data_IF_821765439604
#
_entry.id   IF_821765439604
#
_cell.length_a   1.000
_cell.length_b   1.000
_cell.length_c   1.000
_cell.angle_alpha   90.00
_cell.angle_beta   90.00
_cell.angle_gamma   90.00
#
_symmetry.space_group_name_H-M   'P 1'
#
loop_
_entity.id
_entity.type
_entity.pdbx_description
1 polymer ?
#
# COMPACT_ATOMS: atom_id res chain seq x y z
N UNK A 1 -67.62 -4.77 33.79
CA UNK A 1 -68.13 -5.04 34.84
C UNK A 1 -68.88 -6.52 34.98
N UNK A 2 -68.66 -7.49 35.47
CA UNK A 2 -67.95 -7.75 36.64
C UNK A 2 -66.68 -8.68 36.28
N UNK A 3 -65.21 -9.19 36.82
CA UNK A 3 -65.06 -9.47 38.29
C UNK A 3 -65.26 -10.50 38.70
N UNK A 4 -64.37 -11.03 38.83
CA UNK A 4 -64.19 -12.78 39.66
C UNK A 4 -63.04 -12.94 40.20
N UNK A 5 -62.69 -12.58 41.25
CA UNK A 5 -61.44 -12.24 42.33
C UNK A 5 -61.06 -14.16 42.85
N UNK A 6 -59.79 -14.41 42.65
CA UNK A 6 -59.14 -15.51 43.97
C UNK A 6 -58.26 -15.99 42.92
N UNK A 7 -57.11 -16.52 43.88
CA UNK A 7 -56.29 -16.41 45.11
C UNK A 7 -54.56 -16.18 45.03
N UNK A 8 -54.02 -15.09 45.98
CA UNK A 8 -53.41 -15.14 46.62
C UNK A 8 -52.72 -16.16 47.42
N UNK A 9 -51.64 -17.48 46.97
CA UNK A 9 -50.98 -18.28 47.50
C UNK A 9 -49.54 -17.77 48.55
N UNK A 10 -49.98 -17.93 49.68
CA UNK A 10 -48.21 -17.11 50.52
C UNK A 10 -47.07 -18.83 50.49
N UNK A 11 -46.21 -18.24 49.67
CA UNK A 11 -45.30 -19.21 49.73
C UNK A 11 -43.70 -19.03 50.35
N UNK A 12 -42.94 -19.36 51.55
CA UNK A 12 -42.07 -18.74 52.07
C UNK A 12 -40.83 -18.73 51.32
N UNK A 13 -39.87 -17.79 51.69
CA UNK A 13 -38.50 -17.85 51.31
C UNK A 13 -37.28 -18.54 51.53
N UNK A 14 -36.71 -19.41 50.74
CA UNK A 14 -35.43 -19.98 51.00
C UNK A 14 -34.38 -19.42 50.07
N UNK A 15 -33.95 -18.78 50.02
CA UNK A 15 -32.52 -18.19 49.28
C UNK A 15 -31.75 -19.22 49.11
N UNK A 16 -31.26 -19.85 47.74
CA UNK A 16 -30.34 -20.47 47.59
C UNK A 16 -29.43 -19.57 46.71
N UNK A 17 -27.98 -19.14 47.57
CA UNK A 17 -27.25 -18.37 46.85
C UNK A 17 -25.97 -19.24 46.29
N UNK A 18 -26.38 -19.94 45.35
CA UNK A 18 -24.92 -20.40 44.74
C UNK A 18 -24.43 -19.45 43.42
N UNK A 19 -23.97 -18.69 43.10
CA UNK A 19 -23.76 -17.80 41.77
C UNK A 19 -22.03 -18.16 42.20
N UNK A 20 -21.37 -18.87 41.46
CA UNK A 20 -20.58 -19.08 40.94
C UNK A 20 -19.71 -18.10 40.55
N UNK A 21 -18.81 -17.59 41.13
CA UNK A 21 -17.73 -16.56 40.80
C UNK A 21 -17.03 -16.81 39.82
N UNK A 22 -17.29 -17.00 38.59
CA UNK A 22 -16.63 -17.23 37.37
C UNK A 22 -15.44 -15.51 37.23
N UNK A 23 -14.62 -15.90 37.61
CA UNK A 23 -12.99 -14.54 37.81
C UNK A 23 -13.02 -14.54 36.45
N UNK A 24 -12.98 -13.67 35.62
CA UNK A 24 -12.25 -13.30 34.39
C UNK A 24 -11.12 -12.95 34.67
N UNK A 25 -10.13 -14.04 34.24
CA UNK A 25 -8.97 -14.12 34.05
C UNK A 25 -8.37 -13.25 33.46
N UNK A 26 -8.23 -11.87 33.98
CA UNK A 26 -7.63 -11.14 32.56
C UNK A 26 -5.99 -11.61 32.50
N UNK A 27 -6.07 -12.42 31.88
CA UNK A 27 -4.67 -12.45 31.50
C UNK A 27 -3.52 -10.77 31.52
N UNK A 28 -2.75 -10.81 32.68
CA UNK A 28 -1.76 -9.58 32.47
C UNK A 28 -1.31 -9.37 31.51
N UNK A 29 -1.62 -8.68 30.78
CA UNK A 29 -0.77 -8.45 29.71
C UNK A 29 0.51 -8.10 29.76
N UNK A 30 1.17 -8.74 29.03
CA UNK A 30 3.01 -8.61 29.14
C UNK A 30 3.33 -7.37 29.46
N UNK A 31 4.35 -6.94 30.01
CA UNK A 31 4.98 -5.73 29.90
C UNK A 31 6.42 -5.30 29.14
N UNK A 32 6.14 -6.48 28.10
CA UNK A 32 6.63 -6.76 27.13
C UNK A 32 6.43 -7.25 25.28
N UNK A 33 5.17 -6.79 25.25
CA UNK A 33 4.34 -7.18 24.38
C UNK A 33 4.58 -7.40 22.73
N UNK A 34 5.66 -6.54 22.36
CA UNK A 34 6.27 -7.05 20.92
C UNK A 34 7.61 -8.02 21.24
N UNK A 35 8.57 -7.86 22.43
CA UNK A 35 9.04 -9.55 22.42
C UNK A 35 7.87 -10.79 22.40
N UNK A 36 6.87 -10.72 23.16
CA UNK A 36 6.01 -11.64 23.08
C UNK A 36 5.70 -12.04 21.65
N UNK A 37 4.88 -11.12 20.93
CA UNK A 37 4.33 -11.68 19.61
C UNK A 37 5.95 -11.52 18.75
N UNK A 38 7.30 -10.99 18.55
CA UNK A 38 7.95 -11.87 18.20
C UNK A 38 8.62 -13.40 18.84
N UNK A 39 8.37 -13.63 19.65
CA UNK A 39 8.10 -15.06 19.92
C UNK A 39 7.36 -16.38 19.35
N UNK A 40 6.49 -15.43 19.31
CA UNK A 40 4.81 -16.13 18.53
C UNK A 40 5.19 -15.82 17.35
N UNK A 41 6.20 -15.25 16.48
CA UNK A 41 6.08 -14.98 15.21
C UNK A 41 7.77 -16.17 14.86
N UNK A 42 8.34 -16.20 15.79
CA UNK A 42 9.40 -17.27 15.46
C UNK A 42 8.64 -18.50 15.48
N UNK A 43 8.11 -19.11 16.23
CA UNK A 43 7.47 -20.32 16.23
C UNK A 43 6.39 -20.46 15.17
N UNK A 44 6.06 -19.44 14.76
CA UNK A 44 4.83 -19.77 13.34
C UNK A 44 6.23 -19.91 12.42
N UNK A 45 6.61 -19.02 11.90
CA UNK A 45 8.03 -19.38 11.44
C UNK A 45 8.55 -20.27 11.22
N UNK A 46 9.12 -20.69 12.33
CA UNK A 46 9.48 -22.21 12.28
C UNK A 46 8.62 -23.27 12.04
N UNK A 47 7.36 -23.61 11.87
CA UNK A 47 6.17 -24.00 11.74
C UNK A 47 5.43 -24.41 10.17
N UNK A 48 6.09 -23.26 9.39
CA UNK A 48 6.15 -22.73 8.04
C UNK A 48 7.26 -23.38 7.54
N UNK A 49 8.36 -23.21 7.93
CA UNK A 49 9.71 -23.86 7.53
C UNK A 49 9.80 -25.20 7.67
N UNK A 50 8.97 -25.79 8.06
CA UNK A 50 8.58 -28.29 8.25
C UNK A 50 7.53 -28.03 7.17
N UNK A 51 6.87 -26.75 6.29
CA UNK A 51 5.84 -27.47 5.24
C UNK A 51 6.46 -27.05 4.03
N UNK A 52 5.92 -27.87 2.89
CA UNK A 52 6.24 -27.39 1.40
C UNK A 52 5.68 -26.29 1.54
N UNK A 53 6.82 -25.16 1.02
CA UNK A 53 6.73 -23.61 0.46
C UNK A 53 5.55 -23.68 -0.85
N UNK A 54 4.67 -22.90 -1.40
CA UNK A 54 3.93 -22.91 -2.21
C UNK A 54 4.37 -21.02 -2.80
N UNK A 55 3.96 -20.60 -3.86
CA UNK A 55 4.39 -18.97 -4.14
C UNK A 55 2.93 -18.58 -4.05
N UNK A 56 2.71 -17.19 -3.33
CA UNK A 56 1.50 -16.78 -3.47
C UNK A 56 1.03 -15.79 -4.18
N UNK A 57 0.34 -16.16 -5.25
CA UNK A 57 -0.62 -15.07 -5.94
C UNK A 57 -0.92 -14.01 -5.63
N UNK A 58 -0.43 -12.73 -6.23
CA UNK A 58 -0.56 -11.40 -6.10
C UNK A 58 -1.84 -11.15 -7.04
N UNK A 59 -2.80 -10.11 -7.16
CA UNK A 59 -3.63 -9.78 -7.40
C UNK A 59 -4.12 -7.84 -7.37
N UNK A 60 -4.13 -7.32 -8.42
CA UNK A 60 -4.53 -6.09 -7.96
C UNK A 60 -5.09 -5.58 -9.21
N UNK A 61 -6.82 -4.93 -8.73
CA UNK A 61 -7.59 -4.37 -10.19
C UNK A 61 -7.88 -2.80 -9.36
N UNK A 62 -7.48 -1.81 -10.75
CA UNK A 62 -7.53 -0.58 -10.42
C UNK A 62 -8.70 -0.09 -11.31
N UNK A 63 -9.66 0.60 -11.21
CA UNK A 63 -10.63 1.56 -12.16
C UNK A 63 -10.12 2.92 -12.18
N UNK A 64 -10.81 3.70 -13.17
CA UNK A 64 -10.41 5.14 -12.84
C UNK A 64 -11.87 5.12 -12.96
N UNK A 65 -12.28 6.11 -11.72
CA UNK A 65 -13.49 6.56 -11.40
C UNK A 65 -14.14 7.36 -12.14
N UNK A 66 -15.25 7.15 -12.88
CA UNK A 66 -15.77 8.27 -14.16
C UNK A 66 -15.08 9.59 -14.05
N UNK A 67 -16.09 10.20 -13.36
CA UNK A 67 -16.68 11.74 -13.78
C UNK A 67 -15.30 12.60 -12.61
N UNK A 68 -14.64 11.79 -11.92
CA UNK A 68 -13.38 12.09 -10.90
C UNK A 68 -12.08 11.91 -11.43
N UNK A 69 -11.67 10.77 -12.17
CA UNK A 69 -10.69 10.04 -12.40
C UNK A 69 -9.53 9.62 -11.35
N UNK A 70 -10.61 9.50 -10.19
CA UNK A 70 -10.16 9.36 -9.06
C UNK A 70 -9.79 7.20 -9.14
N UNK A 71 -8.85 6.74 -8.62
CA UNK A 71 -7.82 5.67 -8.90
C UNK A 71 -8.25 4.61 -7.89
N UNK A 72 -9.46 4.01 -7.90
CA UNK A 72 -10.28 2.70 -6.92
C UNK A 72 -9.57 1.55 -7.05
N UNK A 73 -8.55 1.43 -6.20
CA UNK A 73 -7.38 0.08 -6.05
C UNK A 73 -8.44 -1.13 -5.28
N UNK A 74 -8.45 -2.27 -5.71
CA UNK A 74 -8.88 -3.06 -5.16
C UNK A 74 -7.47 -4.53 -4.88
N UNK A 75 -7.33 -4.84 -3.68
CA UNK A 75 -5.92 -5.98 -3.64
C UNK A 75 -6.33 -7.24 -2.86
N UNK A 76 -5.70 -8.22 -2.81
CA UNK A 76 -5.87 -9.66 -2.60
C UNK A 76 -6.72 -10.61 -3.38
N UNK A 77 -6.48 -11.91 -3.21
CA UNK A 77 -6.85 -12.76 -3.98
C UNK A 77 -8.46 -12.78 -4.45
N UNK A 78 -9.20 -12.13 -3.92
CA UNK A 78 -10.84 -12.00 -4.05
C UNK A 78 -11.33 -10.14 -3.55
N UNK A 79 -10.31 -9.42 -4.26
CA UNK A 79 -10.52 -8.13 -4.24
C UNK A 79 -10.42 -8.02 -2.67
N UNK A 80 -10.62 -7.85 -1.26
CA UNK A 80 -11.25 -7.77 -0.33
C UNK A 80 -10.77 -6.39 0.09
N UNK A 81 -9.56 -6.12 0.23
CA UNK A 81 -9.01 -4.80 0.47
C UNK A 81 -9.23 -3.83 -0.70
N UNK A 82 -9.43 -2.44 -0.46
CA UNK A 82 -9.69 -1.68 -1.06
C UNK A 82 -8.66 -0.14 -0.80
N UNK A 83 -8.54 0.40 -1.93
CA UNK A 83 -7.59 1.54 -1.21
C UNK A 83 -8.03 2.46 -2.13
N UNK A 84 -8.17 4.15 -2.18
CA UNK A 84 -7.69 5.13 -2.91
C UNK A 84 -6.41 5.85 -3.33
N UNK A 85 -6.52 6.50 -4.84
CA UNK A 85 -5.72 7.22 -4.83
C UNK A 85 -5.83 8.37 -6.21
N UNK A 86 -5.83 9.52 -5.54
CA UNK A 86 -6.00 10.89 -5.92
C UNK A 86 -5.01 11.62 -6.24
N UNK A 87 -4.99 12.66 -7.18
CA UNK A 87 -3.76 13.58 -7.44
C UNK A 87 -5.08 15.16 -6.37
N UNK A 88 -3.76 15.83 -6.74
CA UNK A 88 -4.45 17.12 -5.85
C UNK A 88 -5.36 17.87 -7.06
N UNK A 89 -5.82 18.95 -6.46
CA UNK A 89 -6.87 19.75 -6.96
C UNK A 89 -6.16 20.37 -8.53
N UNK A 90 -4.68 20.79 -8.47
CA UNK A 90 -3.94 21.17 -9.22
C UNK A 90 -3.48 20.19 -10.46
N UNK A 91 -3.73 18.74 -10.25
CA UNK A 91 -3.73 17.97 -10.72
C UNK A 91 -5.29 17.40 -10.85
N UNK A 92 -5.93 17.60 -11.26
CA UNK A 92 -7.03 17.31 -11.84
C UNK A 92 -7.86 16.56 -10.75
N UNK A 93 -7.50 16.06 -9.86
CA UNK A 93 -8.21 15.09 -8.80
C UNK A 93 -9.19 16.46 -7.48
N UNK A 94 -9.19 15.25 -6.56
CA UNK A 94 -10.22 15.76 -5.49
C UNK A 94 -9.52 16.05 -3.79
N UNK A 95 -8.42 15.79 -3.97
CA UNK A 95 -7.59 14.95 -2.59
C UNK A 95 -7.88 14.30 -1.73
N UNK A 96 -8.84 13.41 -2.53
CA UNK A 96 -9.65 12.43 -1.86
C UNK A 96 -8.91 11.20 -0.81
N UNK A 97 -7.50 11.40 -1.54
CA UNK A 97 -6.41 10.23 -1.28
C UNK A 97 -4.85 10.55 -1.68
N UNK A 98 -4.15 9.79 -1.49
CA UNK A 98 -2.99 10.55 -1.45
C UNK A 98 -2.40 9.77 -3.08
N UNK A 99 -1.36 10.46 -4.05
CA UNK A 99 -0.76 10.29 -5.10
C UNK A 99 -0.16 8.78 -5.03
N UNK A 100 0.00 8.18 -6.37
CA UNK A 100 0.93 6.47 -5.98
C UNK A 100 2.08 7.17 -5.60
N UNK A 101 2.65 8.66 -5.66
CA UNK A 101 3.97 8.62 -5.12
C UNK A 101 4.14 8.35 -3.87
N UNK A 102 3.15 8.91 -3.11
CA UNK A 102 3.48 9.30 -1.93
C UNK A 102 2.65 7.74 -1.15
N UNK A 103 1.91 7.00 -2.14
CA UNK A 103 1.38 5.86 -1.53
C UNK A 103 2.69 4.79 -1.72
N UNK A 104 3.37 4.87 -2.89
CA UNK A 104 4.77 3.60 -2.65
C UNK A 104 5.40 4.23 -1.55
N UNK A 105 5.82 5.34 -1.22
CA UNK A 105 6.49 5.79 -0.10
C UNK A 105 6.25 5.10 1.14
N UNK A 106 4.88 5.33 1.76
CA UNK A 106 4.22 4.22 2.49
C UNK A 106 4.05 3.04 2.48
N UNK A 107 4.16 1.87 1.25
CA UNK A 107 4.24 1.07 1.29
C UNK A 107 5.53 0.33 1.65
N UNK A 108 6.74 1.41 1.19
CA UNK A 108 8.17 1.24 1.38
C UNK A 108 8.75 0.81 3.22
N UNK A 109 7.82 2.21 3.74
CA UNK A 109 7.94 2.18 4.94
C UNK A 109 7.20 1.09 5.69
N UNK A 110 6.29 0.51 5.81
CA UNK A 110 5.65 -0.44 5.94
C UNK A 110 6.60 -1.59 5.37
N UNK A 111 7.01 -1.93 4.68
CA UNK A 111 7.60 -2.97 4.14
C UNK A 111 9.28 -3.03 4.60
N UNK A 112 9.83 -2.37 5.10
CA UNK A 112 10.99 -2.31 6.21
C UNK A 112 10.62 -2.95 7.24
N UNK A 113 9.83 -1.82 7.92
CA UNK A 113 8.90 -2.46 9.13
C UNK A 113 8.72 -3.90 9.18
N UNK A 114 8.30 -4.51 8.07
CA UNK A 114 7.49 -5.69 8.37
C UNK A 114 8.90 -6.74 8.67
N UNK A 115 9.95 -6.42 7.37
CA UNK A 115 10.75 -6.84 7.47
C UNK A 115 11.88 -6.91 9.09
N UNK A 116 12.24 -5.75 9.38
CA UNK A 116 12.87 -5.67 10.98
C UNK A 116 11.87 -6.67 11.89
N UNK A 117 10.87 -6.85 11.63
CA UNK A 117 9.94 -7.24 12.47
C UNK A 117 10.55 -9.18 12.27
N UNK A 118 10.19 -9.40 11.02
CA UNK A 118 10.44 -10.99 10.55
C UNK A 118 11.50 -11.24 11.00
N UNK A 119 12.65 -10.42 10.60
CA UNK A 119 14.10 -10.78 10.74
C UNK A 119 14.46 -10.77 12.19
N UNK A 120 13.66 -10.08 13.16
CA UNK A 120 13.68 -9.52 14.32
C UNK A 120 13.44 -11.39 15.00
N UNK A 121 12.21 -11.64 14.54
CA UNK A 121 11.56 -13.15 15.23
C UNK A 121 12.62 -14.12 14.62
N UNK A 122 13.07 -14.38 13.53
CA UNK A 122 13.81 -15.33 12.87
C UNK A 122 15.41 -15.57 13.58
N UNK A 123 15.60 -14.46 14.04
CA UNK A 123 17.35 -14.40 14.47
C UNK A 123 17.21 -14.47 15.87
N UNK A 124 15.77 -14.20 16.66
CA UNK A 124 15.60 -13.86 18.20
C UNK A 124 15.98 -12.36 18.73
N UNK A 125 16.28 -11.74 18.06
CA UNK A 125 16.74 -10.19 18.49
C UNK A 125 15.34 -9.41 19.16
N UNK A 126 15.45 -9.20 20.67
CA UNK A 126 14.17 -8.75 21.18
C UNK A 126 14.22 -7.41 20.67
N UNK A 127 12.90 -6.90 20.10
CA UNK A 127 12.04 -5.37 20.20
C UNK A 127 10.99 -4.73 21.17
N UNK A 128 11.17 -3.82 21.91
CA UNK A 128 10.73 -3.54 22.46
C UNK A 128 9.27 -2.47 21.55
N UNK A 129 10.10 -1.52 20.93
CA UNK A 129 9.17 -0.69 20.10
C UNK A 129 10.09 -0.67 18.71
N UNK A 130 9.57 -0.35 17.67
CA UNK A 130 9.45 -0.35 16.53
C UNK A 130 8.94 0.77 16.02
N UNK A 131 9.57 1.96 15.40
CA UNK A 131 9.20 3.33 14.44
C UNK A 131 10.15 3.30 12.87
N UNK A 132 9.47 3.36 11.78
CA UNK A 132 10.27 3.80 10.66
C UNK A 132 9.76 4.92 9.87
N UNK A 133 10.74 5.67 9.47
CA UNK A 133 10.30 7.08 8.85
C UNK A 133 11.62 6.90 7.86
N UNK A 134 10.70 6.73 6.64
CA UNK A 134 10.94 6.66 5.46
C UNK A 134 10.85 7.58 4.38
N UNK A 135 12.04 8.48 3.43
CA UNK A 135 11.75 9.54 2.77
C UNK A 135 12.32 9.01 1.13
N UNK A 136 12.05 9.73 0.44
CA UNK A 136 11.87 9.61 -1.06
C UNK A 136 12.27 11.31 -1.72
N UNK A 137 13.17 11.64 -2.09
CA UNK A 137 13.43 13.09 -3.06
C UNK A 137 13.44 12.49 -4.40
N UNK A 138 12.54 12.99 -4.97
CA UNK A 138 12.14 12.71 -6.56
C UNK A 138 13.18 12.77 -7.65
N UNK A 139 13.91 12.22 -8.29
CA UNK A 139 14.56 12.74 -9.38
C UNK A 139 14.21 12.58 -10.44
N UNK A 140 14.87 13.60 -11.34
CA UNK A 140 14.39 13.95 -13.12
C UNK A 140 15.14 12.50 -13.57
N UNK A 141 14.77 11.84 -14.56
CA UNK A 141 15.35 10.83 -14.99
C UNK A 141 15.63 11.11 -16.58
N UNK A 142 14.46 11.93 -17.54
CA UNK A 142 15.03 13.08 -18.57
C UNK A 142 13.74 14.02 -19.23
N UNK A 143 13.30 14.26 -20.20
CA UNK A 143 13.02 15.70 -20.24
C UNK A 143 11.44 15.50 -19.39
N UNK A 144 11.04 14.23 -20.07
CA UNK A 144 9.41 14.12 -19.36
C UNK A 144 9.05 12.85 -18.61
N UNK A 145 10.08 12.58 -17.90
CA UNK A 145 10.11 11.37 -16.64
C UNK A 145 10.78 11.51 -15.35
N UNK A 146 10.27 11.70 -14.07
CA UNK A 146 10.90 11.87 -13.11
C UNK A 146 9.96 10.68 -12.13
N UNK A 147 10.36 10.33 -11.28
CA UNK A 147 10.23 9.59 -9.84
C UNK A 147 10.54 9.50 -9.34
N UNK A 148 10.03 8.58 -7.78
CA UNK A 148 10.78 9.01 -6.67
C UNK A 148 11.88 8.07 -6.41
N UNK A 149 13.33 8.58 -5.85
CA UNK A 149 14.51 8.39 -6.35
C UNK A 149 15.00 8.42 -4.42
N UNK A 150 16.27 8.32 -4.49
CA UNK A 150 17.15 8.66 -3.25
C UNK A 150 16.65 7.87 -1.80
N UNK A 151 15.53 6.83 -2.73
CA UNK A 151 15.18 6.30 -0.81
C UNK A 151 16.15 6.38 -0.04
N UNK A 152 15.29 6.46 1.50
CA UNK A 152 16.29 6.39 2.99
C UNK A 152 15.37 6.04 3.93
N UNK A 153 16.11 5.65 4.88
CA UNK A 153 14.91 5.19 6.08
C UNK A 153 15.70 5.60 7.11
N UNK A 154 15.03 5.79 8.27
CA UNK A 154 15.64 5.68 9.77
C UNK A 154 14.97 4.40 10.42
N UNK A 155 15.08 3.77 11.13
CA UNK A 155 14.56 2.83 11.82
C UNK A 155 14.65 3.24 13.67
N UNK A 156 13.57 3.89 13.84
CA UNK A 156 13.91 3.96 15.25
C UNK A 156 13.87 2.96 16.37
N UNK A 157 14.39 1.90 16.96
CA UNK A 157 14.38 0.24 17.77
C UNK A 157 14.92 0.79 19.03
N UNK A 158 13.86 0.74 19.78
CA UNK A 158 14.09 0.21 21.41
C UNK A 158 14.19 -1.01 21.32
N UNK A 159 15.22 -1.52 22.23
CA UNK A 159 15.93 -2.47 22.39
C UNK A 159 16.96 -3.06 23.04
N UNK A 160 17.11 -3.85 24.04
CA UNK A 160 18.56 -4.44 24.77
C UNK A 160 19.37 -5.12 24.21
N UNK A 161 19.11 -5.09 22.90
CA UNK A 161 20.06 -5.76 22.11
C UNK A 161 21.26 -4.44 21.47
N UNK A 162 22.31 -5.00 21.58
CA UNK A 162 23.25 -3.76 21.11
C UNK A 162 23.20 -3.75 19.48
N UNK A 163 23.93 -2.60 19.41
CA UNK A 163 24.26 -1.88 18.08
C UNK A 163 24.50 -2.68 17.11
N UNK A 164 25.61 -3.61 17.62
CA UNK A 164 26.24 -4.48 16.44
C UNK A 164 25.19 -5.46 16.30
N UNK A 165 24.34 -6.37 16.80
CA UNK A 165 23.25 -6.81 16.64
C UNK A 165 22.11 -6.51 15.82
N UNK A 166 21.95 -4.83 16.03
CA UNK A 166 20.95 -4.40 15.47
C UNK A 166 21.15 -4.14 13.74
N UNK A 167 22.48 -4.03 13.86
CA UNK A 167 23.37 -3.68 12.38
C UNK A 167 23.49 -5.18 11.77
N UNK A 168 23.64 -6.11 12.19
CA UNK A 168 23.41 -7.33 11.57
C UNK A 168 21.94 -7.42 11.42
N UNK A 169 21.07 -6.89 12.11
CA UNK A 169 19.56 -7.29 11.62
C UNK A 169 19.15 -6.32 10.34
N UNK A 170 19.55 -4.48 10.32
CA UNK A 170 19.64 -4.06 9.19
C UNK A 170 19.77 -4.61 7.95
N UNK A 171 21.31 -5.34 7.77
CA UNK A 171 21.40 -6.04 6.66
C UNK A 171 20.74 -7.21 6.63
N UNK A 172 20.32 -8.07 7.49
CA UNK A 172 19.15 -8.99 7.04
C UNK A 172 18.03 -8.51 6.48
N UNK A 173 17.64 -7.39 7.17
CA UNK A 173 16.54 -6.75 6.52
C UNK A 173 16.24 -6.58 4.61
N UNK A 174 17.48 -5.87 4.70
CA UNK A 174 17.97 -5.71 3.08
C UNK A 174 18.10 -6.78 2.60
N UNK A 175 18.99 -7.62 2.86
CA UNK A 175 18.97 -8.52 1.93
C UNK A 175 17.45 -9.67 1.41
N UNK A 176 16.77 -10.02 2.71
CA UNK A 176 15.60 -10.76 2.93
C UNK A 176 14.18 -9.88 2.04
N UNK A 177 14.14 -8.51 2.35
CA UNK A 177 12.58 -8.40 1.87
C UNK A 177 12.85 -8.14 0.32
N UNK A 178 10.99 -8.46 0.15
CA UNK A 178 11.01 -8.96 -1.24
C UNK A 178 10.19 -7.29 -2.21
N UNK A 179 10.16 -6.20 -1.22
CA UNK A 179 9.33 -4.62 -1.64
C UNK A 179 10.95 -4.30 -1.65
N UNK A 180 12.20 -4.20 -0.94
CA UNK A 180 13.38 -4.19 -0.84
C UNK A 180 14.15 -4.27 -2.14
N UNK A 181 13.61 -5.85 -2.63
CA UNK A 181 14.73 -6.40 -3.69
C UNK A 181 13.69 -5.89 -4.86
N UNK A 182 12.50 -5.14 -5.20
CA UNK A 182 11.37 -4.97 -6.03
C UNK A 182 11.99 -3.61 -6.82
N UNK A 183 12.66 -2.81 -5.43
CA UNK A 183 12.90 -1.65 -6.05
C UNK A 183 14.43 -1.31 -5.89
N UNK A 184 15.24 -2.32 -5.49
CA UNK A 184 17.06 -2.22 -5.97
C UNK A 184 17.59 -2.65 -6.57
N UNK A 185 16.76 -3.92 -7.29
CA UNK A 185 16.95 -4.87 -8.43
C UNK A 185 16.02 -3.95 -9.71
N UNK A 186 16.76 -4.11 -10.75
CA UNK A 186 16.06 -4.44 -12.01
C UNK A 186 14.83 -5.14 -12.14
N UNK A 187 13.60 -5.07 -12.09
CA UNK A 187 12.84 -5.31 -12.40
C UNK A 187 11.93 -6.26 -13.85
N UNK A 188 11.48 -7.23 -13.77
CA UNK A 188 10.96 -7.75 -15.16
C UNK A 188 9.37 -7.30 -14.75
N UNK A 189 8.93 -6.54 -15.49
CA UNK A 189 7.14 -6.43 -16.22
C UNK A 189 6.99 -6.28 -17.11
N UNK A 190 5.52 -6.78 -17.62
CA UNK A 190 5.29 -6.85 -19.17
C UNK A 190 4.98 -5.48 -20.04
N UNK A 191 4.97 -5.26 -20.85
CA UNK A 191 4.42 -4.24 -21.61
C UNK A 191 2.94 -4.32 -21.36
N UNK A 192 2.02 -2.92 -21.64
CA UNK A 192 0.58 -3.05 -21.08
C UNK A 192 -0.22 -4.13 -22.28
N UNK A 193 -1.29 -4.95 -21.88
CA UNK A 193 -1.95 -5.21 -22.61
C UNK A 193 -3.43 -4.90 -22.44
N UNK A 194 -3.65 -4.58 -23.93
CA UNK A 194 -4.80 -3.53 -24.16
C UNK A 194 -5.69 -5.00 -24.74
N UNK A 195 -6.95 -4.68 -23.57
CA UNK A 195 -8.58 -5.04 -23.90
C UNK A 195 -8.95 -4.11 -24.73
N UNK A 196 -9.32 -3.68 -25.62
CA UNK A 196 -9.67 -2.76 -26.48
C UNK A 196 -11.68 -2.91 -26.77
N UNK A 197 -12.51 -1.86 -26.44
CA UNK A 197 -13.71 -1.52 -26.68
C UNK A 197 -14.26 -0.50 -27.58
N UNK A 198 -14.39 -0.32 -29.12
CA UNK A 198 -14.94 0.66 -29.13
C UNK A 198 -16.19 0.96 -28.74
N UNK A 199 -15.78 2.39 -28.71
CA UNK A 199 -17.74 3.25 -28.11
C UNK A 199 -18.23 4.57 -29.79
N UNK A 200 -19.36 4.23 -29.38
CA UNK A 200 -19.73 5.84 -30.47
C UNK A 200 -19.42 6.79 -29.95
N UNK A 201 -18.71 7.53 -30.82
CA UNK A 201 -18.09 8.53 -31.04
C UNK A 201 -18.96 9.74 -30.15
N UNK A 202 -20.01 10.02 -30.71
CA UNK A 202 -21.52 10.88 -29.99
C UNK A 202 -21.95 9.83 -28.67
N UNK A 203 -22.16 10.47 -27.89
CA UNK A 203 -22.47 9.86 -26.86
C UNK A 203 -24.12 10.09 -26.79
N UNK A 204 -25.05 9.07 -26.37
CA UNK A 204 -26.53 9.37 -26.32
C UNK A 204 -27.21 10.63 -25.53
N UNK A 205 -27.97 11.16 -26.03
CA UNK A 205 -28.43 12.52 -25.12
C UNK A 205 -29.11 12.10 -23.74
N UNK A 206 -28.78 12.45 -22.84
CA UNK A 206 -28.96 12.45 -21.55
C UNK A 206 -27.90 10.92 -20.70
N UNK A 207 -26.69 11.17 -21.44
CA UNK A 207 -25.95 10.14 -19.92
C UNK A 207 -25.14 10.39 -19.64
N UNK A 208 -25.55 9.85 -17.75
CA UNK A 208 -24.65 10.96 -16.42
C UNK A 208 -22.74 10.88 -17.54
N UNK A 209 -22.36 11.59 -17.14
CA UNK A 209 -20.93 12.27 -16.91
C UNK A 209 -20.17 11.32 -16.75
N UNK A 210 -18.85 11.35 -17.09
CA UNK A 210 -18.13 9.30 -16.59
C UNK A 210 -16.91 9.90 -17.10
N UNK A 211 -16.02 9.25 -17.60
CA UNK A 211 -14.05 9.56 -18.01
C UNK A 211 -14.35 10.43 -18.82
N UNK A 212 -15.44 10.45 -19.52
CA UNK A 212 -14.74 10.99 -21.19
C UNK A 212 -15.11 12.42 -20.38
N UNK A 213 -16.08 13.33 -20.06
CA UNK A 213 -16.20 14.88 -19.48
C UNK A 213 -14.96 15.22 -18.39
N UNK A 214 -14.98 13.97 -17.65
CA UNK A 214 -13.37 14.07 -16.42
C UNK A 214 -12.26 14.43 -17.53
N UNK A 215 -12.16 13.82 -18.61
CA UNK A 215 -10.80 14.15 -19.39
C UNK A 215 -10.60 15.09 -20.16
N UNK A 216 -11.87 15.59 -20.48
CA UNK A 216 -12.29 16.83 -21.16
C UNK A 216 -12.17 18.13 -20.56
N UNK A 217 -13.05 18.62 -19.39
CA UNK A 217 -13.21 19.44 -19.06
C UNK A 217 -12.45 19.67 -17.35
N UNK A 218 -11.84 18.28 -16.95
CA UNK A 218 -10.72 18.57 -16.07
C UNK A 218 -9.44 18.15 -16.40
N UNK A 219 -9.12 17.27 -16.70
CA UNK A 219 -7.83 16.89 -16.97
C UNK A 219 -6.77 17.54 -17.89
N UNK A 220 -7.64 17.94 -19.07
CA UNK A 220 -7.33 18.59 -20.34
C UNK A 220 -7.18 20.21 -20.05
N UNK A 221 -7.49 20.92 -19.22
CA UNK A 221 -7.01 22.13 -18.69
C UNK A 221 -6.10 22.24 -17.55
N UNK A 222 -6.12 21.22 -16.78
CA UNK A 222 -4.92 20.75 -15.80
C UNK A 222 -3.09 20.63 -16.98
N UNK A 223 -3.61 19.53 -17.66
CA UNK A 223 -2.44 19.15 -18.77
C UNK A 223 -2.22 20.46 -19.78
N UNK A 224 -2.83 21.01 -20.40
CA UNK A 224 -2.78 22.21 -21.15
C UNK A 224 -2.35 23.37 -19.95
N UNK A 225 -2.37 23.43 -19.11
CA UNK A 225 -1.88 24.50 -18.36
C UNK A 225 -2.99 25.95 -17.99
N UNK A 226 -3.68 25.54 -18.40
CA UNK A 226 -5.04 26.46 -18.40
C UNK A 226 -5.70 26.52 -17.26
N UNK A 227 -5.64 25.47 -15.93
CA UNK A 227 -6.16 25.70 -15.10
C UNK A 227 -4.66 26.80 -14.17
N UNK A 228 -4.95 27.89 -13.87
CA UNK A 228 -3.94 28.32 -13.28
C UNK A 228 -3.81 28.22 -11.80
N UNK A 229 -2.56 27.96 -11.42
CA UNK A 229 -1.58 27.90 -10.20
C UNK A 229 -1.83 29.50 -9.88
N UNK A 230 -2.42 29.68 -8.80
CA UNK A 230 -2.32 31.01 -8.31
C UNK A 230 -1.13 31.72 -7.58
N UNK A 231 0.22 30.46 -7.90
CA UNK A 231 1.70 30.91 -7.90
C UNK A 231 2.30 31.45 -8.99
N UNK A 232 2.71 32.36 -8.58
CA UNK A 232 3.94 32.97 -10.15
C UNK A 232 4.90 32.22 -10.21
N UNK A 233 4.93 32.31 -11.86
CA UNK A 233 5.12 31.41 -12.60
C UNK A 233 6.99 32.44 -12.28
N UNK A 234 7.19 31.29 -11.73
CA UNK A 234 8.96 32.01 -11.27
C UNK A 234 9.82 31.09 -10.09
N UNK A 235 10.32 29.71 -10.32
CA UNK A 235 11.44 29.48 -9.76
C UNK A 235 10.87 27.54 -9.65
N UNK A 236 11.78 26.99 -10.35
CA UNK A 236 11.46 25.26 -10.16
C UNK A 236 12.03 24.88 -8.60
N UNK A 237 10.21 24.69 -8.43
CA UNK A 237 9.99 24.22 -6.97
C UNK A 237 10.73 23.07 -6.18
N UNK A 238 12.01 23.24 -5.60
CA UNK A 238 12.67 22.03 -5.05
C UNK A 238 11.83 20.77 -5.11
N UNK A 239 12.09 19.38 -5.68
CA UNK A 239 11.56 18.37 -5.29
C UNK A 239 10.97 18.22 -3.98
N UNK A 240 9.85 18.06 -3.43
CA UNK A 240 9.38 18.15 -2.20
C UNK A 240 10.01 16.74 -1.59
N UNK A 241 10.39 16.51 -0.68
CA UNK A 241 11.07 14.88 0.02
C UNK A 241 8.93 14.70 0.31
N UNK A 242 9.40 13.22 -0.07
CA UNK A 242 8.21 12.71 0.09
C UNK A 242 8.67 11.69 1.63
N UNK A 243 7.32 11.61 2.81
CA UNK A 243 8.04 10.88 4.11
C UNK A 243 6.58 10.53 4.15
N UNK A 244 7.54 9.12 5.16
CA UNK A 244 5.98 8.40 5.46
C UNK A 244 6.65 7.69 6.56
N UNK A 245 6.36 7.82 7.86
CA UNK A 245 6.18 6.99 9.06
C UNK A 245 5.22 5.82 9.01
N UNK A 246 5.97 4.98 9.46
CA UNK A 246 5.49 3.42 9.85
C UNK A 246 5.73 3.48 11.98
N UNK A 247 4.63 2.43 11.91
CA UNK A 247 4.92 2.55 13.69
C UNK A 247 4.54 0.95 13.65
N UNK A 248 5.06 0.21 14.16
CA UNK A 248 4.58 -1.46 14.92
C UNK A 248 3.44 -1.26 16.12
N UNK A 249 2.64 -2.17 15.55
CA UNK A 249 1.91 -2.21 17.16
C UNK A 249 2.70 -3.56 17.84
N UNK A 250 2.67 -3.23 19.29
CA UNK A 250 3.21 -4.50 19.73
C UNK A 250 2.45 -5.80 20.13
N UNK A 251 1.49 -5.57 20.22
CA UNK A 251 1.20 -7.41 20.57
C UNK A 251 0.44 -8.02 19.26
N UNK A 252 0.26 -6.91 17.90
CA UNK A 252 -0.35 -7.91 17.06
C UNK A 252 0.64 -7.97 15.27
N UNK A 253 1.86 -7.03 15.40
CA UNK A 253 2.63 -6.72 14.67
C UNK A 253 1.78 -5.70 13.18
N UNK A 254 0.71 -5.81 13.07
CA UNK A 254 -0.03 -4.79 12.76
C UNK A 254 0.63 -3.78 12.48
N UNK A 255 0.60 -2.71 11.08
CA UNK A 255 2.21 -1.53 10.53
C UNK A 255 1.00 -0.22 10.28
N UNK A 256 1.31 0.53 11.05
CA UNK A 256 -0.24 1.82 10.94
C UNK A 256 1.04 2.86 10.20
N UNK A 257 0.60 3.18 9.10
CA UNK A 257 1.70 4.17 8.68
C UNK A 257 0.90 5.54 8.00
N UNK A 258 1.72 6.65 8.44
CA UNK A 258 0.68 8.01 8.14
C UNK A 258 1.87 8.67 6.87
N UNK A 259 1.30 9.39 5.98
CA UNK A 259 1.96 9.86 4.49
C UNK A 259 1.96 11.25 4.98
N UNK A 260 3.03 11.87 4.99
CA UNK A 260 3.54 13.54 4.29
C UNK A 260 3.63 13.67 6.25
N UNK A 261 4.26 14.85 6.19
CA UNK A 261 4.99 15.44 7.16
C UNK A 261 4.27 15.66 8.53
N UNK A 262 2.71 15.69 8.15
CA UNK A 262 1.33 16.22 8.72
C UNK A 262 0.53 15.16 9.21
N UNK A 263 0.81 13.80 8.19
CA UNK A 263 0.19 12.32 8.19
C UNK A 263 -1.60 12.85 7.90
N UNK A 264 -1.40 13.40 6.71
CA UNK A 264 -2.58 13.61 6.45
C UNK A 264 -3.53 12.34 6.12
N UNK A 265 -2.66 11.66 4.99
CA UNK A 265 -3.31 9.67 5.63
C UNK A 265 -2.66 8.89 6.04
N UNK A 266 -3.33 7.61 6.19
CA UNK A 266 -3.01 6.78 6.79
C UNK A 266 -3.12 5.29 5.97
N UNK A 267 -2.32 4.46 6.10
CA UNK A 267 -2.47 2.99 5.71
C UNK A 267 -2.27 2.14 7.15
N UNK A 268 -3.04 1.20 6.86
CA UNK A 268 -3.07 -0.50 7.43
C UNK A 268 -2.06 -1.38 6.59
N UNK A 269 -1.24 -2.19 7.64
CA UNK A 269 -0.74 -3.17 6.91
C UNK A 269 -0.88 -4.50 7.82
N UNK A 270 -1.49 -5.54 7.72
CA UNK A 270 -1.39 -6.79 8.49
C UNK A 270 0.05 -7.92 7.76
N UNK A 271 -0.27 -8.76 8.25
CA UNK A 271 1.18 -10.28 7.84
C UNK A 271 -0.14 -10.97 7.36
N UNK A 272 0.63 -11.88 6.69
CA UNK A 272 0.30 -13.22 6.07
C UNK A 272 -0.47 -13.83 7.32
N UNK A 273 -1.64 -14.83 6.89
CA UNK A 273 -2.07 -15.53 7.93
C UNK A 273 -0.96 -16.76 8.52
N UNK A 274 -0.33 -16.96 7.62
CA UNK A 274 0.86 -18.09 8.28
C UNK A 274 2.08 -17.17 8.89
N UNK A 275 1.83 -16.07 9.05
CA UNK A 275 2.79 -15.33 10.05
C UNK A 275 1.95 -14.35 11.05
N UNK A 276 1.32 -14.74 11.58
CA UNK A 276 0.17 -13.91 12.67
C UNK A 276 -0.60 -12.92 12.12
N UNK A 277 -0.92 -13.10 10.86
CA UNK A 277 -1.69 -12.13 10.21
C UNK A 277 -3.41 -12.56 10.54
N UNK A 278 -4.00 -11.85 11.01
CA UNK A 278 -5.32 -11.63 11.13
C UNK A 278 -6.37 -11.08 9.93
N UNK A 279 -5.73 -10.74 9.17
CA UNK A 279 -6.48 -10.41 7.48
C UNK A 279 -7.50 -8.84 7.96
N UNK A 280 -6.59 -8.83 8.90
CA UNK A 280 -7.38 -6.47 9.23
C UNK A 280 -7.31 -6.13 7.98
N UNK A 281 -6.26 -5.82 7.08
CA UNK A 281 -5.23 -4.97 6.08
C UNK A 281 -4.98 -6.37 4.72
N UNK A 282 -4.49 -5.87 3.70
CA UNK A 282 -3.88 -6.13 3.08
C UNK A 282 -2.25 -6.92 3.57
N UNK A 283 -1.55 -7.81 2.82
CA UNK A 283 -0.13 -7.42 3.43
C UNK A 283 0.71 -6.22 2.56
N UNK A 284 1.91 -5.98 2.91
CA UNK A 284 2.23 -4.83 2.18
C UNK A 284 2.68 -5.27 0.75
N UNK A 285 2.93 -6.40 0.36
CA UNK A 285 3.47 -6.77 -0.96
C UNK A 285 2.21 -6.67 -2.12
N UNK A 286 0.95 -7.51 -1.28
CA UNK A 286 -0.59 -7.02 -2.39
C UNK A 286 -0.59 -5.51 -1.94
N UNK A 287 -0.29 -4.74 -1.39
CA UNK A 287 -0.91 -3.83 -1.77
C UNK A 287 0.18 -2.47 -2.42
N UNK A 288 1.76 -3.19 -2.20
CA UNK A 288 2.27 -2.79 -3.36
C UNK A 288 2.20 -3.30 -4.68
N UNK A 289 1.65 -4.02 -5.06
CA UNK A 289 1.50 -4.37 -6.43
C UNK A 289 0.26 -3.79 -6.95
N UNK A 290 -0.61 -3.31 -6.11
CA UNK A 290 -1.84 -1.85 -6.27
C UNK A 290 -1.18 -0.98 -6.66
N UNK A 291 -0.29 -0.06 -5.81
CA UNK A 291 -0.04 0.81 -5.69
C UNK A 291 1.10 0.95 -6.94
N UNK A 292 2.06 0.26 -7.04
CA UNK A 292 2.61 0.39 -8.67
C UNK A 292 1.22 0.19 -9.89
N UNK A 293 0.22 -0.16 -9.77
CA UNK A 293 -0.65 -0.31 -10.30
C UNK A 293 -1.40 0.63 -10.77
N UNK A 294 -1.90 1.46 -9.89
CA UNK A 294 -2.52 3.35 -9.74
C UNK A 294 -1.88 4.46 -10.65
N UNK A 295 -0.58 3.86 -10.85
CA UNK A 295 0.30 5.23 -11.95
C UNK A 295 0.03 4.99 -13.01
N UNK A 296 0.43 3.71 -13.72
CA UNK A 296 -0.61 3.90 -15.10
C UNK A 296 -1.90 4.14 -15.42
N UNK A 297 -2.64 3.90 -14.30
CA UNK A 297 -3.70 4.11 -14.62
C UNK A 297 -4.25 5.52 -14.36
N UNK A 298 -3.42 6.47 -13.65
CA UNK A 298 -3.16 7.87 -13.44
C UNK A 298 -2.53 8.90 -14.83
N UNK A 299 -1.77 8.01 -15.47
CA UNK A 299 -0.71 8.51 -16.77
C UNK A 299 -2.01 7.98 -18.02
N UNK A 300 -2.38 7.18 -17.95
CA UNK A 300 -3.82 7.30 -19.21
C UNK A 300 -4.29 8.04 -19.15
N UNK A 301 -4.87 8.70 -17.77
CA UNK A 301 -5.93 10.16 -18.14
C UNK A 301 -4.90 11.30 -18.24
N UNK A 302 -3.43 11.12 -18.03
CA UNK A 302 -3.02 12.23 -18.56
C UNK A 302 -2.70 12.45 -20.56
N UNK A 303 -1.84 11.22 -20.80
CA UNK A 303 -2.08 10.93 -21.99
C UNK A 303 -2.57 11.16 -22.77
N UNK A 304 -4.18 11.04 -22.00
CA UNK A 304 -5.26 10.91 -22.77
C UNK A 304 -5.65 12.19 -23.35
N UNK A 305 -5.69 13.19 -22.22
CA UNK A 305 -5.88 14.44 -22.06
C UNK A 305 -4.59 15.43 -23.09
N UNK A 306 -3.14 14.55 -22.49
CA UNK A 306 -2.41 15.55 -23.91
C UNK A 306 -2.33 15.02 -25.04
N UNK A 307 -3.19 13.86 -25.52
CA UNK A 307 -3.33 13.65 -27.12
C UNK A 307 -4.35 13.60 -27.65
N UNK A 308 -5.75 14.15 -26.97
CA UNK A 308 -6.98 14.30 -27.48
C UNK A 308 -7.43 12.97 -27.57
N UNK A 309 -7.76 11.89 -26.78
CA UNK A 309 -7.93 10.50 -26.33
C UNK A 309 -9.07 10.64 -25.73
N UNK A 310 -10.39 10.19 -25.88
CA UNK A 310 -11.54 10.51 -25.11
C UNK A 310 -11.66 8.43 -24.47
N UNK A 311 -11.83 8.55 -23.17
CA UNK A 311 -11.90 7.38 -22.67
C UNK A 311 -13.45 7.67 -21.86
N UNK A 312 -14.12 6.34 -22.17
CA UNK A 312 -15.29 5.89 -21.27
C UNK A 312 -14.87 4.84 -20.31
N UNK A 313 -14.08 4.19 -20.34
CA UNK A 313 -14.02 3.21 -19.41
C UNK A 313 -12.09 2.65 -19.43
N UNK A 314 -11.82 2.91 -18.32
CA UNK A 314 -10.24 2.59 -18.18
C UNK A 314 -10.60 1.76 -16.68
N UNK A 315 -10.33 0.42 -16.63
CA UNK A 315 -9.24 -0.32 -15.56
C UNK A 315 -8.20 -1.39 -15.98
N UNK A 316 -7.20 -1.27 -14.99
CA UNK A 316 -5.91 -1.80 -15.04
C UNK A 316 -6.12 -2.76 -13.72
N UNK A 317 -5.75 -4.26 -14.38
CA UNK A 317 -5.78 -5.50 -13.83
C UNK A 317 -3.64 -5.50 -13.68
N UNK A 318 -3.39 -6.14 -12.47
CA UNK A 318 -1.74 -6.81 -12.32
C UNK A 318 -1.75 -8.00 -11.98
N UNK A 319 -0.93 -8.70 -11.82
CA UNK A 319 -0.79 -10.27 -11.60
C UNK A 319 0.75 -10.33 -11.24
N UNK A 320 0.95 -10.80 -10.44
CA UNK A 320 2.63 -11.65 -10.14
C UNK A 320 2.30 -12.56 -9.34
N UNK A 321 3.22 -13.53 -9.16
CA UNK A 321 3.55 -14.59 -8.50
C UNK A 321 4.65 -13.87 -7.43
N UNK A 322 4.65 -14.20 -5.84
CA UNK A 322 5.43 -13.82 -5.04
C UNK A 322 6.05 -15.49 -4.69
N UNK A 323 7.53 -15.27 -4.99
CA UNK A 323 7.72 -16.67 -4.26
C UNK A 323 8.07 -16.60 -2.61
N UNK A 324 7.59 -18.39 -2.25
CA UNK A 324 7.63 -18.26 -0.92
C UNK A 324 8.73 -17.79 0.16
N UNK A 325 8.47 -17.05 1.05
CA UNK A 325 9.40 -16.23 1.95
C UNK A 325 10.38 -17.47 2.79
N UNK A 326 9.54 -18.61 3.32
CA UNK A 326 9.56 -19.46 4.70
C UNK A 326 9.31 -21.01 4.06
N UNK A 327 9.73 -22.20 3.89
CA UNK A 327 9.50 -23.53 3.71
C UNK A 327 10.61 -24.47 3.46
N UNK A 328 10.43 -25.70 3.47
CA UNK A 328 11.38 -26.69 3.67
C UNK A 328 12.17 -26.44 1.71
N UNK A 329 11.41 -26.05 0.74
CA UNK A 329 11.83 -25.96 -0.93
C UNK A 329 11.99 -24.34 -0.94
N UNK A 330 11.98 -23.36 -0.12
CA UNK A 330 12.61 -22.24 0.01
C UNK A 330 14.01 -21.99 0.00
N UNK A 331 14.44 -22.16 -1.19
CA UNK A 331 15.76 -21.90 -1.16
C UNK A 331 16.82 -20.28 -1.09
N UNK A 332 15.62 -19.07 -1.45
CA UNK A 332 15.94 -17.45 -1.44
C UNK A 332 14.78 -17.01 -0.51
N UNK A 333 15.37 -15.72 -0.12
CA UNK A 333 14.36 -14.64 0.18
C UNK A 333 13.14 -14.91 -0.83
N UNK A 334 12.00 -14.15 -0.16
CA UNK A 334 10.72 -14.06 -0.67
C UNK A 334 10.83 -13.10 -2.20
N UNK A 335 10.56 -13.32 -3.60
CA UNK A 335 11.10 -12.19 -4.40
C UNK A 335 9.54 -12.24 -5.41
N UNK A 336 9.15 -10.71 -5.92
CA UNK A 336 8.35 -10.89 -7.05
C UNK A 336 9.16 -11.79 -8.01
N UNK A 337 7.43 -12.35 -9.08
CA UNK A 337 7.89 -12.79 -10.15
C UNK A 337 8.00 -11.43 -11.10
N UNK A 338 7.20 -12.56 -12.39
CA UNK A 338 7.44 -11.20 -13.66
C UNK A 338 5.99 -10.32 -13.57
N UNK A 339 5.80 -8.95 -13.56
CA UNK A 339 4.10 -8.55 -13.01
C UNK A 339 3.96 -8.40 -14.73
N UNK A 340 2.51 -9.29 -14.65
CA UNK A 340 1.77 -8.52 -16.17
C UNK A 340 0.83 -7.82 -15.56
N UNK A 341 0.79 -6.61 -16.91
CA UNK A 341 -0.32 -5.49 -16.82
C UNK A 341 -1.48 -6.39 -18.12
N UNK A 342 -2.95 -5.81 -17.77
CA UNK A 342 -3.99 -6.29 -18.49
C UNK A 342 -4.64 -4.65 -18.66
N UNK A 343 -4.86 -4.23 -19.51
CA UNK A 343 -5.55 -2.60 -19.29
C UNK A 343 -6.81 -3.38 -20.24
N UNK A 344 -8.18 -2.93 -19.76
CA UNK A 344 -9.49 -2.34 -20.02
C UNK A 344 -9.91 -1.28 -20.27
N UNK A 345 -9.88 -1.40 -21.74
CA UNK A 345 -10.32 0.35 -22.08
C UNK A 345 -11.64 0.21 -23.14
N UNK A 346 -12.58 1.07 -22.66
CA UNK A 346 -13.83 1.69 -23.89
C UNK A 346 -13.45 3.32 -24.32
N UNK A 347 -13.45 3.02 -25.61
CA UNK A 347 -13.00 4.44 -26.30
C UNK A 347 -13.69 4.61 -27.64
N UNK A 348 -14.47 6.13 -27.66
CA UNK A 348 -14.52 6.47 -29.35
C UNK A 348 -13.50 6.38 -30.49
N UNK A 349 -12.29 6.85 -29.62
CA UNK A 349 -10.75 6.80 -30.57
C UNK A 349 -10.71 5.51 -31.17
N UNK A 350 -9.45 5.29 -32.02
CA UNK A 350 -9.03 3.99 -33.04
C UNK A 350 -8.50 3.28 -32.01
N UNK A 351 -8.53 2.43 -32.76
CA UNK A 351 -7.55 1.08 -31.92
C UNK A 351 -5.94 1.73 -31.91
N UNK A 352 -5.72 2.49 -32.87
CA UNK A 352 -4.27 2.45 -33.20
C UNK A 352 -4.49 4.43 -31.96
N UNK A 353 -4.55 5.22 -32.40
CA UNK A 353 -4.96 5.92 -31.35
C UNK A 353 -4.41 4.95 -29.54
N UNK A 354 -4.79 3.97 -29.11
CA UNK A 354 -5.43 3.21 -27.96
C UNK A 354 -3.96 2.70 -27.49
N UNK A 355 -3.57 1.99 -28.78
CA UNK A 355 -2.29 1.53 -28.70
C UNK A 355 -0.85 2.77 -28.58
N UNK A 356 -1.18 3.11 -29.18
CA UNK A 356 -0.19 4.94 -28.87
C UNK A 356 -0.30 5.38 -27.89
N UNK A 357 -0.97 5.83 -27.07
CA UNK A 357 -1.53 5.72 -26.06
C UNK A 357 -0.61 5.17 -25.25
N UNK A 358 -1.23 3.72 -24.69
CA UNK A 358 -0.39 2.45 -24.37
C UNK A 358 0.84 2.80 -23.94
N UNK A 359 1.57 3.01 -25.45
CA UNK A 359 3.41 3.25 -25.74
C UNK A 359 3.51 4.28 -25.01
N UNK A 360 2.82 5.56 -24.95
CA UNK A 360 2.89 6.91 -24.27
C UNK A 360 3.08 6.72 -22.79
N UNK A 361 2.26 5.50 -22.30
CA UNK A 361 2.22 5.39 -21.04
C UNK A 361 3.27 4.88 -20.60
N UNK A 362 3.52 3.27 -21.01
CA UNK A 362 5.16 2.95 -21.03
C UNK A 362 6.12 3.72 -21.00
N UNK A 363 6.53 5.07 -21.71
CA UNK A 363 7.32 5.65 -21.77
C UNK A 363 7.60 6.40 -20.96
N UNK A 364 6.60 6.90 -20.13
CA UNK A 364 6.16 7.92 -19.28
C UNK A 364 5.56 8.11 -17.83
N UNK A 365 5.30 6.34 -17.65
CA UNK A 365 4.80 5.98 -16.30
C UNK A 365 5.97 6.00 -15.12
N UNK A 366 5.61 6.88 -14.50
CA UNK A 366 6.70 7.39 -13.16
C UNK A 366 6.88 5.26 -12.44
N UNK A 367 5.62 4.91 -11.95
CA UNK A 367 6.63 3.98 -11.08
C UNK A 367 6.55 2.30 -11.97
N UNK A 368 6.00 2.62 -12.92
CA UNK A 368 6.11 1.38 -14.24
C UNK A 368 7.58 1.71 -14.71
N UNK A 369 8.08 2.47 -14.91
CA UNK A 369 9.75 2.70 -14.89
C UNK A 369 10.81 2.40 -13.55
N UNK A 370 10.27 2.96 -12.45
CA UNK A 370 10.84 3.16 -11.37
C UNK A 370 11.18 1.60 -11.26
N UNK A 371 10.03 0.54 -11.60
CA UNK A 371 10.46 -0.81 -10.86
C UNK A 371 11.26 -1.89 -11.80
N UNK A 372 11.76 -1.19 -13.12
CA UNK A 372 12.80 -1.75 -14.29
C UNK A 372 13.93 -0.93 -13.72
N UNK A 373 14.28 0.15 -12.93
CA UNK A 373 15.53 0.80 -12.60
C UNK A 373 15.62 0.26 -11.13
N UNK A 374 17.02 -0.16 -11.33
CA UNK A 374 17.84 -0.31 -9.71
C UNK A 374 17.84 1.05 -9.18
N UNK A 375 17.21 1.25 -8.06
CA UNK A 375 17.40 2.58 -7.00
C UNK A 375 18.11 1.75 -6.00
N UNK A 376 19.29 3.45 -5.20
CA UNK A 376 19.87 3.01 -3.58
C UNK A 376 18.69 3.45 -3.25
N UNK A 377 19.03 2.73 -2.12
CA UNK A 377 18.14 2.59 -0.60
C UNK A 377 19.51 2.29 0.86
N UNK A 378 19.19 3.60 1.47
CA UNK A 378 19.81 3.59 2.32
C UNK A 378 19.58 3.77 3.50
N UNK A 379 20.14 2.85 4.59
CA UNK A 379 19.22 2.73 6.25
C UNK A 379 20.43 3.04 7.39
N UNK A 380 19.56 4.12 8.27
CA UNK A 380 20.36 4.02 9.15
C UNK A 380 19.16 3.95 10.45
N UNK A 381 20.20 3.44 11.32
CA UNK A 381 19.59 2.98 12.77
C UNK A 381 19.82 4.11 13.79
N UNK A 382 18.24 4.50 14.60
CA UNK A 382 18.40 4.57 16.05
C UNK A 382 18.35 4.34 16.98
N UNK A 383 19.21 3.87 17.98
CA UNK A 383 19.16 2.93 19.16
C UNK A 383 18.68 3.39 20.03
N UNK A 384 17.05 3.79 20.06
CA UNK A 384 16.35 4.39 20.97
C UNK A 384 14.70 5.03 20.18
N UNK A 385 13.41 5.43 21.10
CA UNK A 385 12.64 5.38 20.58
C UNK A 385 12.52 6.65 19.58
N UNK A 386 11.49 6.45 19.05
CA UNK A 386 11.10 7.55 17.93
C UNK A 386 10.55 9.01 18.64
N UNK A 387 11.02 10.15 19.12
CA UNK A 387 10.38 11.01 19.34
C UNK A 387 10.06 11.79 18.07
N UNK A 388 8.56 11.98 17.90
CA UNK A 388 8.18 12.87 17.04
C UNK A 388 8.61 14.53 17.19
N UNK A 389 8.91 14.89 16.68
CA UNK A 389 9.61 16.60 16.51
C UNK A 389 8.65 17.38 17.06
N UNK A 390 8.48 17.89 18.01
CA UNK A 390 7.42 18.69 18.78
C UNK A 390 7.55 19.84 17.78
N UNK A 391 7.01 19.90 16.67
CA UNK A 391 6.06 21.15 15.89
C UNK A 391 5.85 22.20 16.18
N UNK A 392 6.65 23.48 17.15
CA UNK A 392 6.47 24.59 17.41
C UNK A 392 5.34 25.34 16.24
#
# INVERSE_FOLDING_TARGET
MPTVSSKLLIGAVLALSSLLSVSPARSAESDQPLRDYLKDKAQAISALQQQDAAPTRLHAHVIAEGRSGVRRLRVGDKEQFQWLSDSPRQGAGFNLAPGSWESLVAMLSSAVADEYIVQAAVRGVPLDALDIVFTSIPERKNANLSYPNNLSYVAYIQSPASDAELQALKAAVHANSSVIDLVTQPHQVSPLTIHYQQTPAQRAPNTQPGLREFILEDQVPVTKGTLTSSKPRGEAQAPRTLVAHTRVEPHTGLRQTWLGDDGYFSALHDSAPGLLGRGLAPTVEENLLGVVTTCPTHIFEIQAAARGVLLDKLELTADAELSPRFGRNAKSPARYGYITYQVDVASPNSRADIDALAKAVEDTCPLYNLVKDSQKLEGKIVHGPYVADAKG
#
